data_IF_451715209948
#
_entry.id   IF_451715209948
#
_cell.length_a   1.000
_cell.length_b   1.000
_cell.length_c   1.000
_cell.angle_alpha   90.00
_cell.angle_beta   90.00
_cell.angle_gamma   90.00
#
_symmetry.space_group_name_H-M   'P 1'
#
loop_
_entity.id
_entity.type
_entity.pdbx_description
1 polymer ?
#
# COMPACT_ATOMS: atom_id res chain seq x y z
N UNK A 1 5.47 16.08 -14.07
CA UNK A 1 4.67 14.07 -14.08
C UNK A 1 4.43 13.88 -15.27
N UNK A 2 4.87 12.66 -16.43
CA UNK A 2 4.44 12.21 -17.53
C UNK A 2 3.53 11.58 -17.80
N UNK A 3 2.29 11.92 -18.21
CA UNK A 3 1.02 11.13 -17.92
C UNK A 3 1.16 9.70 -18.45
N UNK A 4 0.55 8.33 -17.86
CA UNK A 4 0.93 7.15 -17.76
C UNK A 4 -0.53 6.57 -17.59
N UNK A 5 -0.59 6.29 -18.75
CA UNK A 5 -2.32 5.26 -18.52
C UNK A 5 -2.02 3.83 -18.34
N UNK A 6 -2.47 3.44 -17.40
CA UNK A 6 -2.59 1.67 -16.69
C UNK A 6 -4.22 1.46 -16.97
N UNK A 7 -4.25 0.04 -17.75
CA UNK A 7 -5.39 -0.16 -18.25
C UNK A 7 -5.64 -1.60 -19.05
N UNK A 8 -6.34 -1.85 -19.46
CA UNK A 8 -6.89 -3.22 -20.69
C UNK A 8 -6.40 -2.15 -22.21
N UNK A 9 -5.88 -2.89 -22.77
CA UNK A 9 -5.47 -2.41 -24.55
C UNK A 9 -4.06 -1.34 -24.18
N UNK A 10 -3.65 -1.19 -23.14
CA UNK A 10 -2.56 -0.16 -22.87
C UNK A 10 -1.32 -0.86 -22.90
N UNK A 11 0.22 -0.43 -23.10
CA UNK A 11 1.00 -0.86 -22.90
C UNK A 11 1.35 -1.24 -21.26
N UNK A 12 2.10 -2.68 -21.29
CA UNK A 12 2.60 -3.31 -19.45
C UNK A 12 3.48 -1.86 -18.81
N UNK A 13 3.32 -1.70 -17.64
CA UNK A 13 4.29 -0.87 -16.62
C UNK A 13 4.97 -1.56 -16.22
N UNK A 14 6.55 -0.64 -16.25
CA UNK A 14 7.07 -1.47 -15.60
C UNK A 14 7.29 -0.19 -13.95
N UNK A 15 7.11 -0.84 -12.62
CA UNK A 15 6.73 -0.49 -11.51
C UNK A 15 8.22 -0.97 -10.76
N UNK A 16 9.28 0.26 -10.27
CA UNK A 16 10.54 -0.07 -9.19
C UNK A 16 10.03 -0.15 -8.05
N UNK A 17 10.29 -0.72 -7.24
CA UNK A 17 10.38 -0.62 -5.76
C UNK A 17 11.54 -0.28 -5.32
N UNK A 18 11.94 0.49 -4.31
CA UNK A 18 12.90 1.26 -3.43
C UNK A 18 12.50 1.67 -2.51
N UNK A 19 13.50 2.16 -1.91
CA UNK A 19 13.69 3.07 -0.70
C UNK A 19 14.30 2.55 0.34
N UNK A 20 14.71 3.74 1.47
CA UNK A 20 15.29 3.37 2.89
C UNK A 20 14.63 2.68 3.60
N UNK A 21 15.82 1.52 4.05
CA UNK A 21 15.41 0.80 5.33
C UNK A 21 16.45 0.88 7.06
N UNK A 22 16.44 0.20 7.67
CA UNK A 22 17.42 0.14 8.94
C UNK A 22 18.64 -0.61 8.70
N UNK A 23 18.67 -1.17 7.55
CA UNK A 23 19.99 -2.09 6.75
C UNK A 23 20.44 -0.94 5.82
N UNK A 24 19.52 -0.33 4.88
CA UNK A 24 20.06 0.95 4.11
C UNK A 24 19.50 1.84 4.27
N UNK A 25 20.34 2.39 4.64
CA UNK A 25 20.10 4.14 5.21
C UNK A 25 20.56 5.24 4.27
N UNK A 26 21.35 4.83 2.81
CA UNK A 26 21.74 5.81 1.89
C UNK A 26 20.34 5.96 1.21
N UNK A 27 20.21 7.65 1.53
CA UNK A 27 19.51 8.06 0.57
C UNK A 27 19.97 8.72 -0.79
N UNK A 28 20.93 9.32 -0.78
CA UNK A 28 21.46 9.32 -2.20
C UNK A 28 21.86 8.11 -3.32
N UNK A 29 21.57 6.83 -2.46
CA UNK A 29 22.08 5.54 -3.50
C UNK A 29 20.39 5.62 -3.63
N UNK A 30 19.19 5.65 -2.72
CA UNK A 30 18.08 6.13 -2.95
C UNK A 30 17.34 6.35 -4.46
N UNK A 31 17.85 7.71 -4.17
CA UNK A 31 18.10 8.41 -5.31
C UNK A 31 18.88 8.17 -6.60
N UNK A 32 19.82 7.48 -6.39
CA UNK A 32 20.62 7.12 -8.09
C UNK A 32 20.16 5.92 -8.06
N UNK A 33 19.35 4.96 -7.47
CA UNK A 33 18.53 3.94 -8.28
C UNK A 33 16.89 4.28 -8.65
N UNK A 34 16.66 5.25 -8.51
CA UNK A 34 15.53 6.44 -9.21
C UNK A 34 16.01 6.63 -10.33
N UNK A 35 16.73 7.71 -10.75
CA UNK A 35 17.53 8.04 -11.53
C UNK A 35 17.66 6.88 -12.84
N UNK A 36 18.56 5.65 -12.14
CA UNK A 36 18.63 4.75 -13.12
C UNK A 36 17.69 4.09 -13.72
N UNK A 37 16.37 3.89 -12.40
CA UNK A 37 15.45 2.86 -13.02
C UNK A 37 14.58 4.26 -14.16
N UNK A 38 14.79 5.13 -13.84
CA UNK A 38 13.71 6.15 -15.03
C UNK A 38 14.52 6.24 -16.25
N UNK A 39 15.69 5.93 -16.32
CA UNK A 39 16.98 5.87 -17.62
C UNK A 39 16.49 4.56 -18.27
N UNK A 40 16.00 3.37 -17.55
CA UNK A 40 16.14 2.51 -18.40
C UNK A 40 14.35 2.05 -18.41
N UNK A 41 13.68 2.91 -18.58
CA UNK A 41 12.21 3.27 -19.16
C UNK A 41 11.39 2.82 -18.02
N UNK A 42 11.27 2.56 -16.63
CA UNK A 42 10.57 2.74 -15.26
C UNK A 42 9.43 3.69 -15.49
N UNK A 43 8.13 3.66 -16.01
CA UNK A 43 7.28 4.21 -15.68
C UNK A 43 6.49 4.54 -14.67
N UNK A 44 6.57 3.43 -13.58
CA UNK A 44 6.57 4.10 -12.06
C UNK A 44 7.59 3.63 -10.77
N UNK A 45 7.88 4.22 -10.02
CA UNK A 45 8.48 4.13 -9.05
C UNK A 45 7.80 4.11 -7.44
N UNK A 46 8.01 2.74 -6.68
CA UNK A 46 7.41 2.79 -5.97
C UNK A 46 8.02 2.89 -4.47
N UNK A 47 8.23 3.88 -3.36
CA UNK A 47 8.54 3.98 -2.29
C UNK A 47 8.30 3.63 -1.12
N UNK A 48 9.14 2.62 -0.81
CA UNK A 48 8.44 1.63 -0.16
C UNK A 48 9.44 1.66 1.25
N UNK A 49 10.03 3.04 1.58
CA UNK A 49 10.76 3.47 2.43
C UNK A 49 10.02 3.46 4.07
N UNK A 50 10.93 3.01 5.15
CA UNK A 50 10.61 2.24 6.32
C UNK A 50 11.69 2.52 7.27
N UNK A 51 12.41 3.62 7.31
CA UNK A 51 13.20 4.53 8.22
C UNK A 51 13.99 5.80 7.70
N UNK A 52 14.15 6.43 8.79
CA UNK A 52 14.55 8.20 9.00
C UNK A 52 13.47 8.94 8.18
N UNK A 53 13.54 9.91 7.89
CA UNK A 53 12.49 10.88 7.12
C UNK A 53 11.99 10.68 6.09
N UNK A 54 10.77 9.34 6.14
CA UNK A 54 10.48 8.87 4.73
C UNK A 54 9.54 10.34 4.05
N UNK A 55 8.71 11.08 4.68
CA UNK A 55 8.26 12.76 4.16
C UNK A 55 9.43 12.83 3.28
N UNK A 56 10.57 13.77 3.84
CA UNK A 56 11.79 14.36 2.89
C UNK A 56 11.71 13.60 1.68
N UNK A 57 12.29 12.64 1.81
CA UNK A 57 12.32 11.45 0.81
C UNK A 57 11.07 11.27 -0.30
N UNK A 58 9.92 11.33 0.31
CA UNK A 58 8.63 11.16 -0.94
C UNK A 58 8.46 12.80 -1.22
N UNK A 59 8.49 13.95 -0.88
CA UNK A 59 8.22 14.95 -1.62
C UNK A 59 9.51 15.31 -2.22
N UNK A 60 10.31 14.87 -1.92
CA UNK A 60 11.60 14.59 -3.25
C UNK A 60 11.36 14.25 -4.46
N UNK A 61 10.71 13.14 -4.29
CA UNK A 61 10.47 12.21 -5.74
C UNK A 61 9.12 12.64 -6.22
N UNK A 62 8.39 13.23 -5.03
CA UNK A 62 7.12 13.94 -5.99
C UNK A 62 7.20 15.10 -6.53
N UNK A 63 8.49 15.93 -6.25
CA UNK A 63 8.77 17.13 -7.04
C UNK A 63 9.85 16.90 -7.96
N UNK A 64 10.45 15.85 -8.45
CA UNK A 64 12.00 15.59 -9.30
C UNK A 64 11.46 14.79 -9.98
N UNK A 65 11.01 13.64 -9.58
CA UNK A 65 10.56 12.31 -10.27
C UNK A 65 9.88 12.66 -11.56
N UNK A 66 9.95 12.54 -12.76
CA UNK A 66 8.90 12.36 -14.06
C UNK A 66 7.94 11.03 -13.92
N UNK A 67 8.35 10.01 -13.64
CA UNK A 67 7.65 8.91 -13.26
C UNK A 67 6.23 8.86 -12.53
N UNK A 68 5.52 8.04 -12.86
CA UNK A 68 4.48 7.81 -11.45
C UNK A 68 4.53 7.50 -10.45
N UNK A 69 4.64 8.27 -9.06
CA UNK A 69 4.91 7.35 -7.42
C UNK A 69 4.00 7.13 -6.87
N UNK A 70 4.47 6.06 -6.30
CA UNK A 70 3.49 5.12 -5.21
C UNK A 70 3.87 5.27 -4.01
N UNK A 71 3.85 4.90 -3.03
CA UNK A 71 4.15 4.34 -1.39
C UNK A 71 2.82 3.59 -0.65
N UNK A 72 3.50 3.03 0.32
CA UNK A 72 2.35 1.99 1.09
C UNK A 72 2.18 2.84 2.84
N UNK A 73 1.20 3.42 2.84
CA UNK A 73 1.22 4.28 4.14
C UNK A 73 1.45 4.14 5.15
N UNK A 74 1.07 2.34 5.53
CA UNK A 74 0.94 1.36 6.77
C UNK A 74 2.67 1.52 6.93
N UNK A 75 3.69 1.37 6.35
CA UNK A 75 5.08 1.27 6.80
C UNK A 75 5.29 2.20 7.06
N UNK A 76 5.29 3.65 6.96
CA UNK A 76 5.15 4.70 7.49
C UNK A 76 4.53 4.92 8.68
N UNK A 77 3.81 4.58 9.04
CA UNK A 77 2.97 4.81 10.20
C UNK A 77 3.68 4.66 11.20
N UNK A 78 4.46 3.42 11.24
CA UNK A 78 5.00 2.35 12.23
C UNK A 78 6.31 3.32 12.28
N UNK A 79 6.93 3.91 11.84
CA UNK A 79 7.93 4.81 12.05
C UNK A 79 7.98 5.68 12.24
N UNK A 80 6.87 6.72 12.10
CA UNK A 80 6.65 8.02 12.20
C UNK A 80 6.11 8.40 13.97
N UNK A 81 5.00 7.28 14.39
CA UNK A 81 4.49 7.72 15.55
C UNK A 81 5.44 7.15 16.62
N UNK A 82 6.79 6.39 16.51
CA UNK A 82 7.56 5.95 17.05
C UNK A 82 6.61 5.33 18.94
N UNK A 83 5.47 4.54 18.39
CA UNK A 83 4.72 3.72 19.16
C UNK A 83 4.59 2.25 19.02
N UNK A 84 4.44 1.68 20.18
CA UNK A 84 3.65 0.15 19.91
C UNK A 84 2.78 0.24 18.73
N UNK A 85 2.85 -1.05 18.22
CA UNK A 85 1.85 -1.19 17.04
C UNK A 85 0.69 -1.01 17.69
N UNK A 86 0.25 -1.38 18.90
CA UNK A 86 -1.62 -1.75 19.40
C UNK A 86 -1.83 -0.22 19.86
N UNK A 87 -0.77 0.79 19.90
CA UNK A 87 -0.73 1.89 20.62
C UNK A 87 -1.39 2.70 19.13
N UNK A 88 -1.01 2.49 17.88
CA UNK A 88 -1.79 3.61 16.65
C UNK A 88 -2.85 3.48 16.68
N UNK A 89 -3.84 4.53 16.94
CA UNK A 89 -5.27 4.59 16.93
C UNK A 89 -5.36 4.86 15.16
N UNK A 90 -6.55 4.63 15.33
CA UNK A 90 -7.75 4.51 14.06
C UNK A 90 -7.33 5.78 13.04
N UNK A 91 -7.64 6.80 13.85
CA UNK A 91 -7.48 8.42 13.21
C UNK A 91 -5.47 8.62 12.76
N UNK A 92 -5.03 7.73 13.52
CA UNK A 92 -3.76 7.90 13.05
C UNK A 92 -3.25 7.05 11.48
N UNK A 93 -3.54 6.11 12.03
CA UNK A 93 -3.63 5.19 10.53
C UNK A 93 -4.35 5.94 9.37
N UNK A 94 -5.12 6.88 9.29
CA UNK A 94 -6.44 7.66 8.66
C UNK A 94 -5.35 8.82 8.21
N UNK A 95 -4.46 9.46 9.30
CA UNK A 95 -4.12 10.44 9.19
C UNK A 95 -2.88 10.17 8.29
N UNK A 96 -2.25 9.30 8.16
CA UNK A 96 -0.91 9.23 7.41
C UNK A 96 -1.31 8.73 6.16
N UNK A 97 -2.46 8.44 5.52
CA UNK A 97 -3.12 8.22 4.44
C UNK A 97 -3.28 9.48 3.79
N UNK A 98 -3.50 10.51 4.72
CA UNK A 98 -3.66 12.02 3.78
C UNK A 98 -2.81 12.49 3.69
N UNK A 99 -1.34 12.36 4.97
CA UNK A 99 -0.49 12.65 4.78
C UNK A 99 0.57 12.44 3.47
N UNK A 100 0.15 11.49 3.05
CA UNK A 100 0.73 10.72 1.89
C UNK A 100 0.38 11.20 0.32
N UNK A 101 -1.08 11.29 0.65
CA UNK A 101 -1.69 12.16 -0.34
C UNK A 101 -1.47 13.85 -0.61
N UNK A 102 -1.07 14.26 0.71
CA UNK A 102 -0.92 15.80 0.65
C UNK A 102 0.68 16.05 0.21
N UNK A 103 1.34 15.08 0.25
CA UNK A 103 2.86 15.06 -0.45
C UNK A 103 3.05 14.71 -2.26
N UNK A 104 1.80 14.43 -2.65
CA UNK A 104 1.31 14.68 -4.05
C UNK A 104 1.74 13.22 -4.87
N UNK A 105 1.72 11.96 -4.33
CA UNK A 105 1.63 11.11 -4.63
C UNK A 105 0.60 10.54 -5.65
N UNK A 106 0.93 9.92 -6.85
CA UNK A 106 0.38 9.11 -7.38
C UNK A 106 -0.52 8.36 -7.17
N UNK A 107 -0.02 7.74 -6.43
CA UNK A 107 -0.98 6.24 -5.86
C UNK A 107 -0.89 5.92 -4.89
N UNK A 108 -1.46 4.95 -3.80
CA UNK A 108 -1.06 4.30 -2.65
C UNK A 108 -1.61 3.11 -2.57
N UNK A 109 -0.94 1.84 -2.15
CA UNK A 109 -1.33 0.73 -1.38
C UNK A 109 -1.76 0.40 -0.12
N UNK A 110 -2.74 0.21 0.00
CA UNK A 110 -3.25 0.07 1.21
C UNK A 110 -3.78 -1.89 1.61
N UNK A 111 -3.82 -2.13 2.47
CA UNK A 111 -3.84 -3.69 2.84
C UNK A 111 -5.08 -3.47 3.34
N UNK A 112 -6.31 -3.31 2.82
CA UNK A 112 -7.76 -3.39 3.15
C UNK A 112 -8.43 -4.18 3.02
N UNK A 113 -8.66 -5.79 2.51
CA UNK A 113 -8.80 -6.67 1.75
C UNK A 113 -9.14 -7.79 3.14
N UNK A 114 -8.01 -7.84 4.10
CA UNK A 114 -7.82 -8.35 5.27
C UNK A 114 -8.93 -7.24 6.37
N UNK A 115 -9.82 -8.43 6.69
CA UNK A 115 -10.53 -7.65 7.73
C UNK A 115 -11.24 -8.80 8.63
N UNK A 116 -11.77 -8.74 9.87
CA UNK A 116 -11.71 -9.97 10.74
C UNK A 116 -12.34 -11.35 10.28
N UNK A 117 -13.62 -11.25 9.25
CA UNK A 117 -13.48 -12.19 8.48
C UNK A 117 -13.12 -13.05 7.73
N UNK A 118 -11.57 -12.24 7.21
CA UNK A 118 -10.84 -12.69 6.45
C UNK A 118 -9.97 -13.61 7.29
N UNK A 119 -9.64 -12.46 8.63
CA UNK A 119 -8.31 -12.88 9.36
C UNK A 119 -9.05 -14.05 10.19
N UNK A 120 -10.07 -14.17 10.66
CA UNK A 120 -10.38 -15.63 10.92
C UNK A 120 -10.33 -16.83 10.27
N UNK A 121 -10.69 -16.93 8.58
CA UNK A 121 -10.56 -17.65 7.71
C UNK A 121 -9.01 -17.99 7.75
N UNK A 122 -7.91 -17.17 8.02
CA UNK A 122 -7.21 -17.09 7.47
C UNK A 122 -6.29 -17.78 8.58
N UNK A 123 -7.10 -17.52 9.83
CA UNK A 123 -6.31 -18.42 11.31
C UNK A 123 -6.60 -19.99 11.02
N UNK A 124 -7.93 -20.41 10.33
CA UNK A 124 -8.70 -21.96 10.06
C UNK A 124 -7.61 -22.39 8.73
N UNK A 125 -7.31 -21.81 8.37
CA UNK A 125 -6.62 -22.33 6.94
C UNK A 125 -4.84 -22.29 7.35
N UNK A 126 -4.31 -23.39 6.77
CA UNK A 126 -3.17 -23.99 7.33
C UNK A 126 -2.34 -23.96 5.71
N UNK A 127 -1.75 -22.20 6.01
CA UNK A 127 -0.69 -22.14 5.39
C UNK A 127 1.12 -22.30 5.80
N UNK A 128 1.50 -23.08 4.56
CA UNK A 128 2.86 -23.21 4.51
C UNK A 128 3.69 -21.99 5.19
N UNK A 129 3.58 -20.54 4.23
CA UNK A 129 4.14 -19.18 4.61
C UNK A 129 3.61 -18.34 5.46
N UNK A 130 2.34 -18.72 5.61
CA UNK A 130 1.78 -17.67 6.70
C UNK A 130 1.33 -16.32 6.06
N UNK A 131 1.38 -14.91 6.09
CA UNK A 131 1.46 -13.60 5.64
C UNK A 131 2.66 -13.37 5.12
N UNK A 132 2.95 -13.27 3.83
CA UNK A 132 4.52 -12.81 3.27
C UNK A 132 4.29 -11.39 3.07
N UNK A 133 3.20 -10.60 3.10
CA UNK A 133 3.11 -9.10 3.19
C UNK A 133 3.28 -8.83 4.04
N UNK A 134 4.26 -7.74 3.73
CA UNK A 134 4.60 -6.95 5.13
C UNK A 134 3.69 -5.59 5.71
N UNK A 135 2.70 -5.62 4.98
CA UNK A 135 1.28 -4.41 5.18
C UNK A 135 1.08 -4.93 5.65
N UNK A 136 0.37 -6.08 4.94
CA UNK A 136 -0.76 -7.53 5.42
C UNK A 136 -0.22 -7.77 6.86
N UNK A 137 0.99 -8.49 7.53
CA UNK A 137 0.81 -8.62 8.82
C UNK A 137 1.42 -7.85 9.79
N UNK A 138 1.59 -6.51 9.22
CA UNK A 138 1.27 -5.81 10.30
C UNK A 138 -0.10 -4.88 10.71
N UNK A 139 -0.81 -4.44 9.88
CA UNK A 139 -2.15 -4.72 9.94
C UNK A 139 -2.65 -5.75 10.96
N UNK A 140 -3.02 -6.90 10.09
CA UNK A 140 -2.95 -8.08 11.18
C UNK A 140 -2.75 -8.46 12.30
N UNK A 141 -1.17 -7.99 12.89
CA UNK A 141 -1.01 -7.99 13.76
C UNK A 141 -1.86 -6.99 14.86
N UNK A 142 -1.93 -5.59 14.39
CA UNK A 142 -2.35 -4.56 14.91
C UNK A 142 -4.38 -4.94 14.98
N UNK A 143 -4.71 -5.80 14.20
CA UNK A 143 -6.17 -6.50 14.59
C UNK A 143 -5.97 -7.21 15.76
N UNK A 144 -5.22 -8.37 16.17
CA UNK A 144 -4.82 -8.70 16.99
C UNK A 144 -5.20 -8.29 18.17
N UNK A 145 -3.62 -7.62 18.49
CA UNK A 145 -3.43 -7.00 19.05
C UNK A 145 -4.61 -6.03 19.79
N UNK A 146 -5.24 -5.40 19.29
CA UNK A 146 -6.31 -4.62 20.06
C UNK A 146 -7.92 -5.01 19.95
N UNK A 147 -7.73 -5.64 19.26
CA UNK A 147 -8.96 -6.59 18.79
C UNK A 147 -10.36 -6.23 17.80
N UNK A 148 -9.97 -4.78 17.44
CA UNK A 148 -10.67 -4.31 16.32
C UNK A 148 -10.84 -4.62 14.69
N UNK A 149 -11.63 -4.06 13.92
CA UNK A 149 -10.82 -4.30 12.84
C UNK A 149 -10.60 -3.58 12.19
N UNK A 150 -9.83 -4.10 10.95
CA UNK A 150 -9.36 -3.20 9.91
C UNK A 150 -9.59 -1.68 9.90
N UNK A 151 -9.13 -0.60 10.51
CA UNK A 151 -8.80 0.57 10.15
C UNK A 151 -9.25 1.38 8.72
N UNK A 152 -8.38 0.76 8.41
CA UNK A 152 -8.73 1.19 6.47
C UNK A 152 -9.43 -0.02 6.17
N UNK A 153 -10.18 -0.80 6.10
CA UNK A 153 -11.36 -1.38 5.98
C UNK A 153 -12.91 -0.63 6.56
N UNK A 154 -12.45 -0.10 7.71
CA UNK A 154 -13.82 0.43 8.75
C UNK A 154 -14.06 1.88 8.20
N UNK A 155 -13.18 2.64 7.83
CA UNK A 155 -13.32 3.98 7.34
C UNK A 155 -12.42 4.34 5.94
N UNK A 156 -13.10 2.59 5.04
CA UNK A 156 -12.44 3.03 3.64
C UNK A 156 -13.48 4.26 2.88
N UNK A 157 -14.89 4.62 3.23
CA UNK A 157 -15.52 5.98 2.66
C UNK A 157 -14.36 7.54 3.41
N UNK A 158 -14.04 7.68 4.00
CA UNK A 158 -13.10 8.59 4.49
C UNK A 158 -11.64 8.55 3.58
N UNK A 159 -11.08 7.59 3.36
CA UNK A 159 -9.92 6.95 2.76
C UNK A 159 -10.34 7.15 1.22
N UNK A 160 -11.43 7.06 0.43
CA UNK A 160 -11.68 7.14 -0.45
C UNK A 160 -12.14 9.11 -0.94
N UNK A 161 -12.51 9.55 0.09
CA UNK A 161 -12.73 11.04 0.29
C UNK A 161 -11.47 11.57 0.14
N UNK A 162 -10.43 11.08 0.58
CA UNK A 162 -8.70 11.57 0.68
C UNK A 162 -8.54 11.53 -0.87
N UNK A 163 -8.76 9.99 -1.30
CA UNK A 163 -8.54 10.03 -2.92
C UNK A 163 -8.89 10.80 -3.61
N UNK A 164 -10.47 11.44 -3.34
CA UNK A 164 -10.96 12.06 -4.60
C UNK A 164 -10.46 13.56 -4.64
N UNK A 165 -9.96 13.96 -3.02
CA UNK A 165 -9.57 15.35 -2.92
C UNK A 165 -8.28 15.52 -3.67
N UNK A 166 -7.31 14.86 -3.33
CA UNK A 166 -6.37 14.69 -3.93
C UNK A 166 -5.62 13.81 -5.39
N UNK A 167 -6.69 13.29 -5.87
CA UNK A 167 -6.70 12.72 -6.95
C UNK A 167 -5.75 11.65 -6.90
N UNK A 168 -5.45 11.03 -6.06
CA UNK A 168 -4.68 9.91 -5.89
C UNK A 168 -5.45 8.38 -6.10
N UNK A 169 -4.80 7.90 -6.94
CA UNK A 169 -5.11 6.10 -7.58
C UNK A 169 -4.94 5.42 -6.16
N UNK A 170 -6.13 4.37 -5.91
CA UNK A 170 -6.02 3.85 -4.86
C UNK A 170 -5.33 2.10 -5.24
N UNK A 171 -4.48 1.76 -4.49
CA UNK A 171 -3.74 -0.19 -4.88
C UNK A 171 -4.11 -0.78 -3.71
N UNK A 172 -5.33 -1.61 -4.57
CA UNK A 172 -5.83 -2.24 -2.84
C UNK A 172 -5.02 -3.65 -3.00
N UNK A 173 -4.30 -3.38 -2.06
CA UNK A 173 -2.97 -4.51 -1.27
C UNK A 173 -3.73 -5.82 -1.31
N UNK A 174 -2.57 -7.13 -1.09
CA UNK A 174 -3.07 -8.32 -1.26
C UNK A 174 -2.61 -8.44 0.56
N UNK A 175 -2.96 -8.81 1.32
CA UNK A 175 -2.63 -8.96 2.56
C UNK A 175 -2.06 -10.96 2.48
N UNK A 176 -3.47 -11.37 1.91
CA UNK A 176 -3.66 -12.71 1.66
C UNK A 176 -2.87 -13.61 0.25
N UNK A 177 -1.90 -12.51 -0.35
CA UNK A 177 -1.04 -13.11 -1.50
C UNK A 177 -0.33 -14.06 -0.80
N UNK A 178 -0.26 -15.49 -1.62
CA UNK A 178 0.60 -16.53 -1.47
C UNK A 178 2.26 -16.59 -1.58
N UNK A 179 2.95 -17.08 -0.26
CA UNK A 179 4.16 -17.15 -0.02
C UNK A 179 5.31 -18.29 -1.10
N UNK A 180 3.92 -19.06 -1.83
CA UNK A 180 4.75 -20.58 -2.44
C UNK A 180 3.69 -20.97 -3.04
N UNK A 181 3.59 -21.99 -4.04
CA UNK A 181 2.84 -22.50 -4.52
C UNK A 181 1.50 -23.46 -3.72
N UNK A 182 2.04 -23.75 -2.72
CA UNK A 182 1.04 -24.55 -2.07
C UNK A 182 0.12 -23.61 -1.43
N UNK A 183 0.38 -22.44 -1.07
CA UNK A 183 -0.57 -21.65 -0.72
C UNK A 183 -1.42 -20.75 -1.64
N UNK A 184 -0.97 -21.02 -2.62
CA UNK A 184 -1.41 -20.53 -3.75
C UNK A 184 -3.09 -20.46 -3.91
N UNK A 185 -4.18 -19.92 -4.43
CA UNK A 185 -5.49 -19.60 -4.44
C UNK A 185 -6.00 -20.21 -3.74
N UNK A 186 -5.68 -20.43 -2.52
CA UNK A 186 -6.29 -20.83 -1.39
C UNK A 186 -7.30 -20.34 -0.51
N UNK A 187 -8.27 -20.36 0.21
CA UNK A 187 -9.48 -19.74 0.63
C UNK A 187 -9.20 -18.20 0.83
N UNK A 188 -7.90 -17.86 1.92
CA UNK A 188 -8.07 -16.95 2.47
C UNK A 188 -7.55 -15.80 1.46
N UNK A 189 -6.89 -16.04 0.07
CA UNK A 189 -6.35 -15.34 -1.03
C UNK A 189 -7.59 -15.02 -1.84
N UNK A 190 -8.36 -15.99 -1.68
CA UNK A 190 -10.16 -15.52 -2.72
C UNK A 190 -11.21 -14.99 -1.80
N UNK A 191 -11.01 -15.24 -0.53
CA UNK A 191 -12.17 -14.17 0.26
C UNK A 191 -11.45 -12.92 -0.12
N UNK A 192 -10.17 -12.76 0.25
CA UNK A 192 -9.53 -11.04 0.39
C UNK A 192 -10.04 -10.63 -1.48
N UNK A 193 -9.82 -11.39 -2.53
CA UNK A 193 -9.74 -10.88 -3.59
C UNK A 193 -11.14 -10.45 -3.98
N UNK A 194 -12.32 -11.36 -3.28
CA UNK A 194 -13.84 -10.80 -3.01
C UNK A 194 -14.12 -10.17 -2.38
N UNK A 195 -13.47 -9.79 -1.73
CA UNK A 195 -13.42 -8.40 -0.67
C UNK A 195 -13.18 -7.19 -1.01
N UNK A 196 -12.17 -7.29 -2.03
CA UNK A 196 -11.30 -5.97 -2.94
C UNK A 196 -12.05 -5.44 -4.17
N UNK A 197 -12.84 -7.11 -5.07
CA UNK A 197 -14.04 -6.24 -6.13
C UNK A 197 -15.08 -5.77 -5.46
N UNK A 198 -15.59 -6.13 -4.23
CA UNK A 198 -16.88 -4.99 -3.50
C UNK A 198 -16.07 -3.64 -3.56
N UNK A 199 -15.10 -3.45 -2.68
CA UNK A 199 -14.31 -2.13 -2.37
C UNK A 199 -14.13 -1.58 -3.42
N UNK A 200 -13.66 -1.97 -4.57
CA UNK A 200 -13.60 -1.35 -5.89
C UNK A 200 -14.58 -0.71 -6.48
N UNK A 201 -16.12 -1.65 -6.23
CA UNK A 201 -17.27 -0.72 -7.06
C UNK A 201 -17.56 0.30 -5.92
N UNK A 202 -17.57 0.06 -5.00
CA UNK A 202 -17.41 2.17 -4.06
C UNK A 202 -16.47 3.21 -4.26
N UNK A 203 -15.42 2.67 -4.75
CA UNK A 203 -14.30 3.54 -4.96
C UNK A 203 -14.87 4.05 -6.29
N UNK A 204 -14.81 3.09 -7.45
CA UNK A 204 -16.18 4.06 -8.29
C UNK A 204 -16.79 4.87 -8.33
N UNK A 205 -17.87 4.13 -7.26
CA UNK A 205 -19.15 5.15 -7.07
C UNK A 205 -18.44 6.96 -6.79
N UNK A 206 -17.84 6.91 -5.75
CA UNK A 206 -16.43 7.91 -5.95
C UNK A 206 -15.75 8.65 -6.61
N UNK A 207 -15.98 7.92 -7.90
CA UNK A 207 -14.55 8.36 -9.35
C UNK A 207 -13.45 8.33 -8.83
N UNK A 208 -13.02 7.37 -7.66
CA UNK A 208 -11.79 7.37 -7.70
C UNK A 208 -10.92 5.86 -8.29
N UNK A 209 -9.85 5.82 -8.88
CA UNK A 209 -9.42 5.06 -9.91
C UNK A 209 -8.56 4.30 -9.15
N UNK A 210 -8.64 2.53 -9.12
CA UNK A 210 -8.37 1.92 -8.60
C UNK A 210 -7.61 0.69 -9.25
N UNK A 211 -6.63 0.10 -8.87
CA UNK A 211 -5.63 -0.53 -9.04
C UNK A 211 -5.80 -1.93 -7.87
N UNK A 212 -6.13 -2.99 -8.81
CA UNK A 212 -6.06 -4.28 -7.82
C UNK A 212 -5.00 -5.51 -7.66
N UNK A 213 -4.08 -5.45 -6.34
CA UNK A 213 -3.16 -6.44 -6.26
C UNK A 213 -3.80 -7.71 -5.77
N UNK A 214 -3.40 -9.00 -6.79
CA UNK A 214 -3.96 -9.94 -6.57
C UNK A 214 -3.09 -11.87 -7.14
#
# INVERSE_FOLDING_TARGET
LDPNGIGSMLKTKINVNLGTSRDCKDLDMELQKVNDAVKMGAESIMDLSSWGDTQKFRRKLTAECPAIIGTVPIYDAVVYYHKALKDITTEEWLKIVEMHAQDGVDFMTIHIGINRSTAQRFKQNKRLMNIVSRGGSIIFAWMEMTGKENPYYEHFDEILDICQKYDVTISLGDACRPGCLEDATDVSQIEELVTLGELTRRAWEKNVQVIIEG
#
